data_IF_983004030426
#
_entry.id   IF_983004030426
#
_cell.length_a   1.000
_cell.length_b   1.000
_cell.length_c   1.000
_cell.angle_alpha   90.00
_cell.angle_beta   90.00
_cell.angle_gamma   90.00
#
_symmetry.space_group_name_H-M   'P 1'
#
loop_
_entity.id
_entity.type
_entity.pdbx_description
1 polymer ?
#
# COMPACT_ATOMS: atom_id res chain seq x y z
N UNK A 1 19.55 -24.48 -23.81
CA UNK A 1 17.85 -24.17 -22.48
C UNK A 1 17.78 -22.82 -22.17
N UNK A 2 17.13 -21.97 -22.46
CA UNK A 2 17.21 -20.66 -22.37
C UNK A 2 16.58 -20.28 -20.94
N UNK A 3 17.73 -20.21 -19.66
CA UNK A 3 17.52 -20.07 -18.57
C UNK A 3 16.81 -17.99 -18.59
N UNK A 4 15.84 -17.61 -18.88
CA UNK A 4 15.42 -16.11 -18.53
C UNK A 4 15.90 -15.93 -17.42
N UNK A 5 16.66 -15.03 -17.29
CA UNK A 5 17.07 -14.03 -16.06
C UNK A 5 16.05 -13.08 -15.72
N UNK A 6 15.24 -13.31 -14.71
CA UNK A 6 14.60 -12.48 -13.88
C UNK A 6 15.57 -11.49 -13.14
N UNK A 7 15.38 -9.99 -14.00
CA UNK A 7 16.06 -9.11 -13.15
C UNK A 7 14.77 -8.51 -12.18
N UNK A 8 14.72 -9.37 -11.11
CA UNK A 8 13.79 -9.68 -10.18
C UNK A 8 14.79 -8.48 -8.82
N UNK A 9 14.76 -7.14 -8.98
CA UNK A 9 15.88 -6.42 -8.22
C UNK A 9 14.25 -6.67 -6.82
N UNK A 10 14.09 -7.27 -6.33
CA UNK A 10 13.36 -6.64 -4.46
C UNK A 10 13.63 -5.85 -4.31
N UNK A 11 12.80 -5.33 -3.88
CA UNK A 11 12.45 -3.64 -3.38
C UNK A 11 13.50 -3.81 -2.09
N UNK A 12 14.44 -3.46 -1.46
CA UNK A 12 15.46 -3.35 -0.62
C UNK A 12 14.65 -2.58 0.52
N UNK A 13 14.23 -2.84 1.47
CA UNK A 13 13.52 -2.41 2.39
C UNK A 13 14.31 -1.27 3.49
N UNK A 14 14.56 -0.30 3.14
CA UNK A 14 15.12 0.71 4.04
C UNK A 14 14.78 0.63 5.70
N UNK A 15 15.70 0.55 6.70
CA UNK A 15 15.30 0.55 8.06
C UNK A 15 14.65 1.73 8.63
N UNK A 16 14.67 3.10 7.84
CA UNK A 16 13.94 4.24 8.20
C UNK A 16 12.60 3.63 8.08
N UNK A 17 12.10 2.46 6.65
CA UNK A 17 10.59 2.67 6.23
C UNK A 17 10.26 1.70 7.39
N UNK A 18 11.21 0.80 8.12
CA UNK A 18 10.36 -0.45 9.10
C UNK A 18 10.58 0.78 10.22
N UNK A 19 10.97 1.27 10.50
CA UNK A 19 11.12 2.72 11.66
C UNK A 19 9.85 3.16 11.80
N UNK A 20 9.79 3.80 10.42
CA UNK A 20 8.11 4.90 9.91
C UNK A 20 6.77 3.73 10.27
N UNK A 21 7.03 2.65 9.92
CA UNK A 21 6.14 1.58 10.24
C UNK A 21 5.75 1.50 11.40
N UNK A 22 6.72 0.81 11.79
CA UNK A 22 6.54 0.33 13.49
C UNK A 22 6.17 2.08 13.98
N UNK A 23 6.66 2.96 14.17
CA UNK A 23 6.36 3.93 14.81
C UNK A 23 4.76 4.33 14.34
N UNK A 24 4.21 4.62 13.18
CA UNK A 24 2.95 4.77 13.59
C UNK A 24 2.08 3.46 13.43
N UNK A 25 1.95 2.33 13.61
CA UNK A 25 1.71 1.18 13.90
C UNK A 25 1.60 0.62 15.24
N UNK A 26 2.46 1.01 16.23
CA UNK A 26 2.79 0.06 17.71
C UNK A 26 1.19 0.29 19.02
N UNK A 27 0.49 1.18 18.22
CA UNK A 27 -0.70 1.27 19.03
C UNK A 27 -2.33 0.67 18.85
N UNK A 28 -2.66 0.10 17.80
CA UNK A 28 -4.02 -0.62 17.70
C UNK A 28 -3.71 -1.92 16.91
N UNK A 29 -4.95 -2.80 17.41
CA UNK A 29 -4.85 -4.47 16.69
C UNK A 29 -5.35 -3.71 15.28
N UNK A 30 -6.69 -2.76 15.55
CA UNK A 30 -7.59 -2.14 14.49
C UNK A 30 -6.61 -1.38 13.20
N UNK A 31 -5.43 -0.86 13.41
CA UNK A 31 -4.92 -0.27 12.53
C UNK A 31 -3.61 -1.40 11.48
N UNK A 32 -3.69 -2.84 12.51
CA UNK A 32 -3.06 -3.70 11.78
C UNK A 32 -4.18 -4.34 10.34
N UNK A 33 -5.52 -4.32 11.11
CA UNK A 33 -6.35 -4.92 10.23
C UNK A 33 -6.99 -4.14 8.98
N UNK A 34 -6.87 -2.24 9.26
CA UNK A 34 -6.63 -2.10 8.04
C UNK A 34 -5.76 -1.67 6.84
N UNK A 35 -4.62 -2.53 7.45
CA UNK A 35 -3.35 -2.32 6.43
C UNK A 35 -3.69 -3.66 5.79
N UNK A 36 -3.77 -4.66 6.19
CA UNK A 36 -4.09 -6.29 6.20
C UNK A 36 -5.28 -5.86 4.86
N UNK A 37 -6.80 -5.14 5.23
CA UNK A 37 -7.44 -4.97 3.86
C UNK A 37 -7.09 -4.16 2.81
N UNK A 38 -6.27 -3.14 3.06
CA UNK A 38 -5.10 -2.18 1.83
C UNK A 38 -4.29 -2.97 1.14
N UNK A 39 -3.87 -4.00 1.95
CA UNK A 39 -2.72 -5.16 0.79
C UNK A 39 -3.17 -5.65 0.19
N UNK A 40 -4.65 -6.24 0.85
CA UNK A 40 -5.57 -7.39 0.22
C UNK A 40 -6.26 -6.37 -1.32
N UNK A 41 -6.47 -4.93 -1.05
CA UNK A 41 -6.55 -4.15 -2.33
C UNK A 41 -6.08 -4.11 -3.63
N UNK A 42 -4.85 -4.17 -2.86
CA UNK A 42 -3.42 -4.36 -3.92
C UNK A 42 -3.42 -5.82 -4.80
N UNK A 43 -3.94 -6.52 -3.90
CA UNK A 43 -3.51 -7.71 -4.52
C UNK A 43 -4.64 -7.95 -5.51
N UNK A 44 -5.78 -7.39 -5.19
CA UNK A 44 -7.02 -7.49 -6.42
C UNK A 44 -6.77 -7.10 -7.38
N UNK A 45 -6.03 -5.65 -7.24
CA UNK A 45 -5.88 -4.60 -8.11
C UNK A 45 -4.55 -5.27 -9.48
N UNK A 46 -4.20 -5.78 -8.95
CA UNK A 46 -2.49 -6.41 -9.69
C UNK A 46 -3.14 -7.72 -10.45
N UNK A 47 -4.47 -8.45 -10.22
CA UNK A 47 -5.09 -9.54 -10.73
C UNK A 47 -6.02 -8.89 -11.87
N UNK A 48 -6.80 -7.83 -11.58
CA UNK A 48 -7.93 -7.27 -12.36
C UNK A 48 -7.38 -6.14 -13.56
N UNK A 49 -6.20 -6.13 -13.96
CA UNK A 49 -5.89 -4.76 -14.30
C UNK A 49 -4.96 -5.00 -15.32
N UNK A 50 -4.84 -4.79 -16.68
CA UNK A 50 -4.02 -5.26 -17.79
C UNK A 50 -3.34 -4.33 -18.42
N UNK A 51 -2.19 -3.60 -17.87
CA UNK A 51 -1.19 -3.12 -18.28
C UNK A 51 -1.20 -1.07 -18.11
N UNK A 52 -1.56 -0.93 -17.04
CA UNK A 52 -1.94 0.70 -16.90
C UNK A 52 -0.95 1.08 -15.66
N UNK A 53 -0.76 2.49 -15.24
CA UNK A 53 0.12 3.15 -14.29
C UNK A 53 -1.81 3.32 -13.09
N UNK A 54 -1.86 2.88 -11.79
CA UNK A 54 -2.78 2.72 -10.93
C UNK A 54 -2.62 3.58 -10.01
N UNK A 55 -3.48 4.52 -10.06
CA UNK A 55 -3.83 5.67 -9.30
C UNK A 55 -4.59 5.20 -7.76
N UNK A 56 -3.34 4.78 -6.97
CA UNK A 56 -3.78 4.97 -5.41
C UNK A 56 -4.63 5.52 -4.68
N UNK A 57 -5.52 5.61 -4.80
CA UNK A 57 -6.21 7.06 -3.43
C UNK A 57 -6.41 6.72 -2.57
N UNK A 58 -6.51 7.56 -1.09
CA UNK A 58 -6.71 7.36 -0.05
C UNK A 58 -8.43 6.97 0.01
N UNK A 59 -9.53 7.47 -0.40
CA UNK A 59 -10.42 7.38 -0.21
C UNK A 59 -11.26 6.04 -0.88
N UNK A 60 -10.31 5.19 -1.65
CA UNK A 60 -11.23 3.90 -2.27
C UNK A 60 -10.72 3.07 -1.20
N UNK A 61 -9.36 3.06 -0.83
CA UNK A 61 -8.53 2.10 0.57
C UNK A 61 -9.57 2.70 1.60
N UNK A 62 -9.91 3.55 1.96
CA UNK A 62 -11.16 3.73 2.83
C UNK A 62 -12.52 2.95 2.83
N UNK A 63 -12.72 2.96 1.69
CA UNK A 63 -14.16 2.85 1.07
C UNK A 63 -14.17 1.00 1.34
N UNK A 64 -13.01 0.40 0.61
CA UNK A 64 -12.87 -0.81 0.46
C UNK A 64 -12.64 -1.49 2.15
N UNK A 65 -11.52 -0.51 2.50
CA UNK A 65 -11.83 -1.72 3.97
C UNK A 65 -12.81 -1.17 5.52
N UNK A 66 -13.59 0.18 5.13
CA UNK A 66 -14.73 0.18 5.27
C UNK A 66 -16.14 -1.26 5.50
N UNK A 67 -15.74 -1.06 3.88
CA UNK A 67 -16.65 -2.52 3.43
C UNK A 67 -16.25 -3.65 3.71
N UNK A 68 -14.80 -4.18 4.03
CA UNK A 68 -14.89 -5.63 4.42
C UNK A 68 -14.81 -5.57 5.74
N UNK A 69 -14.32 -4.85 6.60
CA UNK A 69 -14.30 -5.14 8.00
C UNK A 69 -15.56 -4.30 8.91
N UNK A 70 -16.51 -3.81 7.80
CA UNK A 70 -18.32 -3.72 8.45
C UNK A 70 -17.88 -2.94 9.70
N UNK A 71 -17.22 -2.04 9.51
CA UNK A 71 -16.95 -1.16 10.13
C UNK A 71 -17.37 0.73 9.92
N UNK A 72 -17.81 1.96 10.52
CA UNK A 72 -17.79 2.92 10.81
C UNK A 72 -16.37 3.20 11.50
N UNK A 73 -14.94 2.70 11.65
CA UNK A 73 -14.01 3.32 12.17
C UNK A 73 -13.72 4.88 11.25
N UNK A 74 -14.23 6.01 11.81
CA UNK A 74 -14.12 7.00 11.30
C UNK A 74 -12.34 6.81 11.13
N UNK A 75 -11.55 6.66 11.54
CA UNK A 75 -9.94 6.69 11.66
C UNK A 75 -9.69 5.53 10.09
N UNK A 76 -10.49 4.76 9.38
CA UNK A 76 -10.34 4.49 8.16
C UNK A 76 -9.21 4.88 7.28
N UNK A 77 -10.21 6.91 6.95
CA UNK A 77 -8.88 7.68 6.19
C UNK A 77 -7.68 7.56 6.60
N UNK A 78 -7.37 8.01 8.18
CA UNK A 78 -6.31 8.47 8.59
C UNK A 78 -5.48 7.16 8.46
N UNK A 79 -6.06 6.22 8.34
CA UNK A 79 -5.17 4.59 7.88
C UNK A 79 -4.90 4.39 6.61
N UNK A 80 -5.89 4.92 5.63
CA UNK A 80 -5.55 5.01 4.45
C UNK A 80 -4.35 5.95 3.80
N UNK A 81 -4.47 7.20 4.54
CA UNK A 81 -3.76 8.26 4.68
C UNK A 81 -1.81 7.84 4.96
N UNK A 82 -1.91 7.64 5.73
CA UNK A 82 -0.60 6.87 5.87
C UNK A 82 0.20 5.76 5.94
N UNK A 83 -0.76 4.94 5.26
CA UNK A 83 -0.38 3.49 4.10
C UNK A 83 -0.02 4.46 2.94
N UNK A 84 -0.30 5.29 2.02
CA UNK A 84 -0.22 5.47 0.75
C UNK A 84 0.92 6.65 1.15
N UNK A 85 1.32 7.33 2.02
CA UNK A 85 2.95 7.69 2.47
C UNK A 85 3.80 6.55 2.83
N UNK A 86 3.56 5.38 3.27
CA UNK A 86 4.36 4.30 3.36
C UNK A 86 4.86 3.90 1.86
N UNK A 87 3.64 3.78 0.99
CA UNK A 87 4.14 3.23 -0.54
C UNK A 87 5.10 4.73 -0.86
N UNK A 88 4.44 5.60 -0.67
CA UNK A 88 5.60 6.89 -1.54
C UNK A 88 7.21 6.59 -0.80
N UNK A 89 7.46 6.27 0.67
CA UNK A 89 8.27 6.22 1.37
C UNK A 89 9.31 5.15 0.41
N UNK A 90 9.00 4.09 0.16
CA UNK A 90 8.93 2.86 -0.35
C UNK A 90 9.50 2.97 -1.70
N UNK A 91 8.88 3.70 -2.22
CA UNK A 91 9.29 3.58 -3.98
C UNK A 91 9.84 5.45 -4.13
N UNK A 92 10.54 5.92 -3.35
CA UNK A 92 11.04 7.21 -2.84
C UNK A 92 10.67 8.29 -4.03
N UNK A 93 9.01 8.46 -4.13
CA UNK A 93 8.73 9.03 -4.50
C UNK A 93 7.08 10.31 -3.86
N UNK A 94 7.31 11.10 -4.57
CA UNK A 94 6.42 12.43 -3.47
C UNK A 94 4.87 11.80 -3.82
N UNK A 95 4.49 12.10 -2.29
CA UNK A 95 2.47 11.70 -2.17
C UNK A 95 2.16 13.26 -2.28
N UNK A 96 1.26 12.93 -3.62
CA UNK A 96 -0.03 14.66 -4.50
C UNK A 96 -0.98 13.86 -2.92
N UNK A 97 -1.12 15.48 -2.63
CA UNK A 97 -2.27 16.05 -1.53
C UNK A 97 -2.54 17.15 -2.46
N UNK A 98 -4.37 17.09 -2.47
CA UNK A 98 -5.02 18.32 -3.19
C UNK A 98 -6.08 17.95 -2.46
N UNK A 99 -7.12 19.17 -2.61
CA UNK A 99 -8.91 18.94 -2.70
C UNK A 99 -9.25 17.53 -2.55
N UNK A 100 -9.00 16.77 -3.02
CA UNK A 100 -9.35 15.55 -3.74
C UNK A 100 -8.81 14.52 -2.89
N UNK A 101 -8.21 14.83 -1.46
CA UNK A 101 -7.46 13.70 -1.21
C UNK A 101 -5.76 13.55 -1.15
N UNK A 102 -5.33 12.32 -0.35
CA UNK A 102 -4.11 11.98 -1.26
C UNK A 102 -4.34 10.36 -2.28
N UNK A 103 -3.57 10.61 -3.04
CA UNK A 103 -3.14 9.66 -4.07
C UNK A 103 -1.49 9.28 -4.30
N UNK A 104 -1.01 8.57 -4.90
CA UNK A 104 0.00 7.92 -5.71
C UNK A 104 -0.40 7.55 -7.02
N UNK A 105 0.15 7.51 -7.72
CA UNK A 105 0.62 7.06 -9.37
C UNK A 105 1.68 5.69 -8.79
N UNK A 106 1.11 4.61 -9.19
CA UNK A 106 2.11 3.66 -9.19
C UNK A 106 2.11 2.51 -10.52
N UNK A 107 3.18 2.22 -11.44
CA UNK A 107 3.26 1.29 -12.60
C UNK A 107 2.99 -0.03 -11.50
N UNK A 108 2.57 -0.84 -13.13
CA UNK A 108 2.23 -2.46 -12.59
C UNK A 108 3.13 -3.14 -12.01
N UNK A 109 4.54 -2.79 -12.53
CA UNK A 109 5.51 -3.50 -11.69
C UNK A 109 5.92 -3.15 -10.47
N UNK A 110 5.87 -1.89 -10.48
CA UNK A 110 6.14 -0.78 -9.12
C UNK A 110 5.52 -1.87 -8.06
N UNK A 111 3.73 -2.12 -8.37
CA UNK A 111 2.90 -2.44 -7.39
C UNK A 111 3.69 -4.32 -7.23
N UNK A 112 4.00 -5.04 -8.47
CA UNK A 112 4.38 -6.29 -8.20
C UNK A 112 5.01 -6.70 -7.15
N UNK A 113 6.49 -5.72 -7.09
CA UNK A 113 7.40 -5.64 -6.19
C UNK A 113 7.10 -4.86 -4.57
N UNK A 114 6.17 -3.76 -4.46
CA UNK A 114 5.34 -3.84 -3.44
C UNK A 114 4.65 -4.66 -2.32
N UNK A 115 3.88 -5.35 -3.30
CA UNK A 115 2.61 -5.74 -2.48
C UNK A 115 3.25 -6.66 -1.88
N UNK A 116 4.57 -7.46 -2.18
CA UNK A 116 5.51 -8.96 -1.16
C UNK A 116 5.57 -8.24 0.26
N UNK A 117 6.19 -6.51 -0.28
CA UNK A 117 7.07 -6.15 1.09
C UNK A 117 5.78 -5.52 1.91
N UNK A 118 5.07 -5.33 1.26
CA UNK A 118 4.20 -4.61 2.40
C UNK A 118 2.92 -5.80 3.04
N UNK A 119 3.02 -6.88 2.65
CA UNK A 119 2.48 -8.41 3.08
C UNK A 119 3.42 -8.65 4.09
N UNK A 120 4.66 -8.58 3.91
CA UNK A 120 5.92 -9.16 4.78
C UNK A 120 4.92 -8.00 6.13
N UNK A 121 5.63 -6.39 6.01
CA UNK A 121 5.26 -5.55 6.79
C UNK A 121 3.97 -5.89 7.93
N UNK A 122 2.98 -6.19 7.39
CA UNK A 122 1.47 -6.25 8.09
C UNK A 122 1.41 -7.62 8.82
N UNK A 123 2.18 -8.32 8.86
CA UNK A 123 1.86 -9.68 8.99
C UNK A 123 2.60 -9.68 10.74
#
# INVERSE_FOLDING_TARGET
MSGVGTNGKVLEVDVEVVTYFRAKFRRSSKGLQHYRCFVEYLENRLFGERGRVVTLRARQLTEYASQRLRTSDSRAGFYAYHFIKLIGKLLKRDVECNGRGTFIQVSRSELEELVPVLRSLVR
#
